data_IF_633261626987
#
_entry.id   IF_633261626987
#
_cell.length_a   1.000
_cell.length_b   1.000
_cell.length_c   1.000
_cell.angle_alpha   90.00
_cell.angle_beta   90.00
_cell.angle_gamma   90.00
#
_symmetry.space_group_name_H-M   'P 1'
#
loop_
_entity.id
_entity.type
_entity.pdbx_description
1 polymer ?
#
# COMPACT_ATOMS: atom_id res chain seq x y z
N UNK A 1 -40.41 0.99 -24.92
CA UNK A 1 -39.79 0.24 -24.28
C UNK A 1 -38.06 0.34 -25.20
N UNK A 2 -37.28 0.72 -24.66
CA UNK A 2 -35.50 0.25 -24.98
C UNK A 2 -35.48 -1.10 -24.65
N UNK A 3 -35.43 -2.07 -25.06
CA UNK A 3 -34.84 -3.49 -24.62
C UNK A 3 -33.45 -3.13 -23.88
N UNK A 4 -32.89 -3.87 -22.87
CA UNK A 4 -31.85 -3.72 -22.27
C UNK A 4 -31.04 -5.48 -23.04
N UNK A 5 -29.73 -4.75 -23.65
CA UNK A 5 -29.07 -5.91 -24.37
C UNK A 5 -28.23 -6.23 -22.87
N UNK A 6 -28.36 -7.88 -22.87
CA UNK A 6 -27.87 -8.57 -21.70
C UNK A 6 -26.79 -9.21 -22.35
N UNK A 7 -25.03 -8.60 -22.27
CA UNK A 7 -24.09 -9.44 -22.67
C UNK A 7 -23.38 -10.10 -21.87
N UNK A 8 -23.50 -11.35 -22.25
CA UNK A 8 -23.21 -12.44 -21.35
C UNK A 8 -22.08 -12.67 -21.31
N UNK A 9 -21.00 -12.41 -20.45
CA UNK A 9 -19.56 -12.60 -20.15
C UNK A 9 -18.94 -14.01 -20.56
N UNK A 10 -18.91 -13.64 -21.83
CA UNK A 10 -17.92 -14.94 -22.42
C UNK A 10 -16.89 -16.02 -21.34
N UNK A 11 -16.60 -16.91 -21.47
CA UNK A 11 -15.75 -17.76 -20.52
C UNK A 11 -14.47 -17.28 -20.59
N UNK A 12 -13.89 -16.59 -21.38
CA UNK A 12 -12.91 -15.54 -21.56
C UNK A 12 -12.54 -14.79 -20.91
N UNK A 13 -13.80 -14.03 -20.71
CA UNK A 13 -14.08 -12.62 -20.08
C UNK A 13 -13.89 -13.35 -18.47
N UNK A 14 -14.36 -14.16 -17.97
CA UNK A 14 -14.19 -14.84 -16.74
C UNK A 14 -13.03 -15.31 -16.15
N UNK A 15 -12.52 -15.66 -17.44
CA UNK A 15 -10.97 -16.51 -16.99
C UNK A 15 -10.23 -15.29 -16.82
N UNK A 16 -10.36 -14.11 -17.18
CA UNK A 16 -9.09 -13.14 -17.15
C UNK A 16 -9.65 -12.39 -16.15
N UNK A 17 -10.91 -12.47 -15.53
CA UNK A 17 -11.10 -12.00 -14.07
C UNK A 17 -10.65 -12.61 -12.91
N UNK A 18 -10.93 -14.28 -13.30
CA UNK A 18 -10.29 -15.02 -11.84
C UNK A 18 -8.74 -14.90 -12.18
N UNK A 19 -7.67 -14.75 -13.59
CA UNK A 19 -6.32 -14.79 -13.55
C UNK A 19 -6.15 -13.30 -12.31
N UNK A 20 -6.48 -12.63 -12.62
CA UNK A 20 -6.41 -10.87 -12.10
C UNK A 20 -6.93 -11.77 -10.24
N UNK A 21 -8.51 -12.06 -10.01
CA UNK A 21 -8.25 -12.36 -8.91
C UNK A 21 -7.25 -12.97 -8.38
N UNK A 22 -6.73 -13.77 -8.82
CA UNK A 22 -5.84 -14.85 -8.21
C UNK A 22 -4.15 -14.09 -8.13
N UNK A 23 -3.90 -13.44 -8.85
CA UNK A 23 -3.29 -12.53 -8.96
C UNK A 23 -2.31 -11.68 -7.61
N UNK A 24 -3.93 -11.12 -7.85
CA UNK A 24 -4.25 -9.93 -6.12
C UNK A 24 -3.95 -10.87 -4.88
N UNK A 25 -4.66 -12.29 -5.15
CA UNK A 25 -4.65 -13.24 -3.78
C UNK A 25 -2.81 -13.63 -3.63
N UNK A 26 -2.08 -14.31 -4.64
CA UNK A 26 -0.75 -14.68 -4.64
C UNK A 26 0.03 -13.39 -3.95
N UNK A 27 -0.37 -12.26 -4.70
CA UNK A 27 0.32 -10.53 -4.01
C UNK A 27 0.36 -10.22 -2.58
N UNK A 28 -1.00 -10.67 -1.97
CA UNK A 28 -0.94 -10.50 -0.11
C UNK A 28 -0.38 -11.52 0.43
N UNK A 29 -0.52 -13.11 -0.10
CA UNK A 29 -0.17 -14.42 0.67
C UNK A 29 1.28 -13.92 0.32
N UNK A 30 1.94 -13.56 -0.55
CA UNK A 30 3.15 -13.35 -0.48
C UNK A 30 3.76 -12.33 0.44
N UNK A 31 2.91 -10.87 0.64
CA UNK A 31 2.94 -9.95 1.47
C UNK A 31 3.03 -10.50 3.21
N UNK A 32 2.10 -11.01 2.89
CA UNK A 32 1.28 -11.37 4.68
C UNK A 32 2.96 -12.45 4.94
N UNK A 33 3.03 -13.68 4.37
CA UNK A 33 4.31 -14.66 4.40
C UNK A 33 5.58 -13.79 4.43
N UNK A 34 6.03 -11.94 4.19
CA UNK A 34 7.15 -11.64 4.63
C UNK A 34 7.52 -11.64 5.70
N UNK A 35 8.52 -12.17 6.16
CA UNK A 35 9.40 -12.13 7.72
C UNK A 35 9.93 -10.98 8.03
N UNK A 36 8.96 -9.62 7.56
CA UNK A 36 9.22 -8.13 7.90
C UNK A 36 8.08 -8.11 7.95
N UNK A 37 7.09 -8.99 8.22
CA UNK A 37 5.54 -8.34 8.39
C UNK A 37 5.25 -7.59 9.57
N UNK A 38 5.37 -7.72 10.86
CA UNK A 38 5.68 -7.21 12.00
C UNK A 38 6.32 -5.85 12.13
N UNK A 39 7.61 -4.91 11.33
CA UNK A 39 7.92 -4.16 10.76
C UNK A 39 6.72 -3.44 10.00
N UNK A 40 6.29 -4.04 9.26
CA UNK A 40 5.22 -3.72 8.30
C UNK A 40 4.01 -3.51 8.75
N UNK A 41 3.34 -4.13 10.20
CA UNK A 41 1.82 -3.49 10.60
C UNK A 41 2.59 -1.98 11.48
N UNK A 42 3.67 -2.43 12.11
CA UNK A 42 3.98 -0.90 13.31
C UNK A 42 4.01 0.16 12.22
N UNK A 43 4.69 0.14 11.00
CA UNK A 43 5.16 1.34 10.20
C UNK A 43 3.86 1.92 9.84
N UNK A 44 2.48 1.79 10.10
CA UNK A 44 1.43 2.44 10.03
C UNK A 44 0.82 3.03 11.46
N UNK A 45 1.07 2.23 12.25
CA UNK A 45 1.17 3.08 13.26
C UNK A 45 1.88 4.32 13.71
N UNK A 46 3.32 4.37 13.25
CA UNK A 46 4.30 5.36 13.10
C UNK A 46 3.88 6.06 12.03
N UNK A 47 3.48 6.28 10.99
CA UNK A 47 2.41 7.05 10.16
C UNK A 47 1.45 7.73 10.46
N UNK A 48 0.43 7.18 11.39
CA UNK A 48 -0.54 7.86 11.95
C UNK A 48 -0.03 8.55 13.09
N UNK A 49 1.13 8.56 13.91
CA UNK A 49 1.71 9.26 14.73
C UNK A 49 1.96 10.39 13.85
N UNK A 50 3.07 10.06 13.16
CA UNK A 50 3.41 11.18 12.30
C UNK A 50 2.84 12.26 11.46
N UNK A 51 2.10 11.90 11.21
CA UNK A 51 0.67 13.19 10.64
C UNK A 51 0.31 13.73 11.77
N UNK A 52 -0.44 13.28 12.72
CA UNK A 52 -0.92 13.99 13.95
C UNK A 52 -0.32 14.88 14.29
N UNK A 53 1.37 15.01 14.68
CA UNK A 53 2.62 15.71 14.87
C UNK A 53 2.60 16.79 13.74
N UNK A 54 3.20 16.01 12.36
CA UNK A 54 2.89 17.21 11.12
C UNK A 54 1.65 18.09 11.74
N UNK A 55 0.21 17.56 11.92
CA UNK A 55 -0.84 18.58 11.88
C UNK A 55 -0.91 19.59 13.17
N UNK A 56 -0.24 18.95 14.13
CA UNK A 56 0.10 19.99 15.06
C UNK A 56 1.15 21.21 15.21
N UNK A 57 2.41 20.76 13.84
CA UNK A 57 3.50 21.40 13.56
C UNK A 57 2.69 22.66 12.69
N UNK A 58 1.97 22.26 11.95
CA UNK A 58 0.83 22.51 11.08
C UNK A 58 0.02 24.04 11.56
N UNK A 59 0.02 23.44 12.66
CA UNK A 59 -1.52 24.54 13.52
C UNK A 59 -0.48 25.17 14.47
N UNK A 60 0.83 25.41 14.43
CA UNK A 60 1.30 26.25 15.68
C UNK A 60 2.69 26.62 14.54
N UNK A 61 2.47 26.99 12.86
CA UNK A 61 2.89 27.53 12.55
C UNK A 61 4.66 26.94 11.77
N UNK A 62 4.70 26.28 12.52
CA UNK A 62 6.30 25.34 12.09
C UNK A 62 5.99 24.48 10.86
N UNK A 63 6.03 25.16 9.68
CA UNK A 63 6.50 24.92 8.21
C UNK A 63 7.61 23.98 8.48
N UNK A 64 8.68 24.33 9.06
CA UNK A 64 10.32 23.68 8.45
C UNK A 64 9.77 22.06 9.10
N UNK A 65 9.34 22.09 10.15
CA UNK A 65 9.01 21.16 11.06
C UNK A 65 8.08 20.11 9.99
N UNK A 66 6.68 20.51 9.68
CA UNK A 66 5.59 19.88 8.69
C UNK A 66 6.70 19.33 7.45
N UNK A 67 7.60 19.69 7.16
CA UNK A 67 8.14 19.02 6.02
C UNK A 67 9.45 18.42 5.80
N UNK A 68 10.14 18.45 7.01
CA UNK A 68 10.83 17.67 7.77
C UNK A 68 9.82 16.17 8.17
N UNK A 69 9.42 16.02 8.77
CA UNK A 69 8.21 14.84 9.00
C UNK A 69 8.23 14.20 7.50
N UNK A 70 7.19 15.03 6.75
CA UNK A 70 6.55 14.96 5.39
C UNK A 70 7.85 13.88 4.59
N UNK A 71 9.19 14.46 4.67
CA UNK A 71 10.17 13.90 3.75
C UNK A 71 10.55 12.83 4.29
N UNK A 72 10.74 12.76 5.94
CA UNK A 72 10.36 11.36 6.44
C UNK A 72 10.17 10.51 5.99
N UNK A 73 8.73 10.85 6.20
CA UNK A 73 7.54 9.79 5.92
C UNK A 73 7.69 9.38 4.73
N UNK A 74 7.99 10.04 3.46
CA UNK A 74 8.05 9.67 2.20
C UNK A 74 9.40 8.46 2.26
N UNK A 75 10.10 9.21 2.75
CA UNK A 75 11.88 7.83 3.05
C UNK A 75 11.23 6.51 3.14
N UNK A 76 10.41 6.65 4.65
CA UNK A 76 9.74 5.63 5.06
C UNK A 76 9.24 4.71 4.51
N UNK A 77 8.18 5.15 3.44
CA UNK A 77 7.29 4.77 2.70
C UNK A 77 8.26 3.81 1.41
N UNK A 78 8.75 4.34 0.99
CA UNK A 78 9.50 3.99 -0.38
C UNK A 78 10.61 2.82 0.66
N UNK A 79 11.14 3.07 1.57
CA UNK A 79 11.97 1.75 2.02
C UNK A 79 11.11 0.62 2.49
N UNK A 80 9.85 0.66 2.90
CA UNK A 80 9.23 -0.41 3.54
C UNK A 80 8.40 -0.67 2.35
N UNK A 81 8.41 -0.49 1.09
CA UNK A 81 8.08 -1.55 -0.41
C UNK A 81 8.86 -1.67 -0.87
N UNK A 82 10.57 -1.88 -0.42
CA UNK A 82 11.43 -2.37 -0.49
C UNK A 82 11.84 -3.65 -0.32
N UNK A 83 12.28 -4.58 -0.92
CA UNK A 83 12.20 -5.73 0.15
C UNK A 83 13.40 -5.85 0.58
N UNK A 84 13.59 -6.33 1.88
CA UNK A 84 14.76 -6.08 2.59
C UNK A 84 16.34 -7.17 2.14
N UNK A 85 17.49 -6.65 1.90
CA UNK A 85 18.42 -7.08 1.29
C UNK A 85 18.47 -8.36 1.57
N UNK A 86 18.04 -8.92 2.88
CA UNK A 86 18.16 -10.43 3.46
C UNK A 86 16.98 -11.23 2.54
N UNK A 87 16.43 -10.41 1.25
CA UNK A 87 15.03 -11.58 0.92
C UNK A 87 15.30 -11.08 -0.60
N UNK A 88 16.32 -11.10 -0.99
CA UNK A 88 16.44 -10.58 -2.35
C UNK A 88 17.75 -11.85 -3.01
N UNK A 89 16.84 -12.42 -3.97
CA UNK A 89 17.53 -13.13 -4.72
C UNK A 89 18.52 -12.79 -5.23
N UNK A 90 19.90 -13.70 -4.65
CA UNK A 90 21.30 -13.71 -5.11
C UNK A 90 21.20 -13.67 -6.43
#
# INVERSE_FOLDING_TARGET
>A
MTKREYNRRTDEERLSELETQLEKLKSKVQQEQRSDAPVLKDIKKVRTALNKFSQVCANHGRTDMVNSVMAFLHTLEHQAKSVPSSMQPK
#
